data_IF_934069930465
#
_entry.id   IF_934069930465
#
_cell.length_a   1.000
_cell.length_b   1.000
_cell.length_c   1.000
_cell.angle_alpha   90.00
_cell.angle_beta   90.00
_cell.angle_gamma   90.00
#
_symmetry.space_group_name_H-M   'P 1'
#
loop_
_entity.id
_entity.type
_entity.pdbx_description
1 polymer ?
#
# COMPACT_ATOMS: atom_id res chain seq x y z
N UNK A 1 51.11 -7.80 -12.86
CA UNK A 1 49.67 -7.80 -12.03
C UNK A 1 49.01 -6.69 -12.90
N UNK A 2 47.98 -7.13 -13.80
CA UNK A 2 46.87 -6.21 -14.29
C UNK A 2 46.45 -5.08 -13.81
N UNK A 3 46.32 -3.43 -14.81
CA UNK A 3 45.79 -2.41 -13.94
C UNK A 3 44.09 -2.92 -14.46
N UNK A 4 43.57 -3.95 -15.01
CA UNK A 4 41.96 -4.08 -15.04
C UNK A 4 41.92 -4.63 -13.91
N UNK A 5 42.53 -5.48 -12.59
CA UNK A 5 41.75 -5.58 -11.46
C UNK A 5 41.89 -4.21 -10.53
N UNK A 6 42.76 -2.95 -10.83
CA UNK A 6 42.41 -2.12 -9.97
C UNK A 6 41.50 -1.45 -9.97
N UNK A 7 41.19 -1.35 -11.81
CA UNK A 7 39.53 -0.27 -11.99
C UNK A 7 38.38 -1.31 -11.35
N UNK A 8 38.42 -2.81 -11.71
CA UNK A 8 37.37 -3.44 -11.14
C UNK A 8 36.53 -3.25 -9.25
N UNK A 9 38.38 -3.21 -8.70
CA UNK A 9 38.30 -3.18 -7.61
C UNK A 9 37.78 -1.67 -6.94
N UNK A 10 38.14 -1.07 -7.82
CA UNK A 10 37.94 0.52 -7.37
C UNK A 10 36.42 1.23 -7.71
N UNK A 11 35.60 0.35 -8.44
CA UNK A 11 34.12 0.46 -9.07
C UNK A 11 33.61 -0.26 -8.33
N UNK A 12 34.03 -1.08 -7.81
CA UNK A 12 33.37 -2.18 -6.19
C UNK A 12 33.39 -0.94 -4.91
N UNK A 13 34.49 -1.10 -4.79
CA UNK A 13 34.87 -0.09 -4.04
C UNK A 13 33.86 1.39 -3.61
N UNK A 14 33.77 1.57 -5.18
CA UNK A 14 32.91 3.05 -5.02
C UNK A 14 31.20 2.85 -5.04
N UNK A 15 30.71 1.44 -5.74
CA UNK A 15 29.47 1.00 -5.33
C UNK A 15 29.02 0.56 -4.12
N UNK A 16 29.85 0.59 -3.63
CA UNK A 16 29.84 -0.20 -1.65
C UNK A 16 29.25 1.15 -1.10
N UNK A 17 30.21 2.74 -1.48
CA UNK A 17 30.17 3.87 -0.69
C UNK A 17 28.66 4.64 -1.51
N UNK A 18 27.99 4.23 -2.36
CA UNK A 18 26.95 4.59 -2.58
C UNK A 18 25.52 3.85 -1.99
N UNK A 19 25.70 3.12 -1.11
CA UNK A 19 24.93 2.22 -0.70
C UNK A 19 23.96 2.68 0.93
N UNK A 20 25.31 3.18 1.18
CA UNK A 20 25.11 4.35 2.86
C UNK A 20 24.03 5.44 2.43
N UNK A 21 22.47 5.13 2.36
CA UNK A 21 21.72 6.34 2.54
C UNK A 21 21.26 6.55 3.73
N UNK A 22 22.31 7.72 4.50
CA UNK A 22 22.26 8.41 5.58
C UNK A 22 20.99 7.66 6.49
N UNK A 23 21.10 6.99 7.41
CA UNK A 23 20.14 6.52 7.79
C UNK A 23 19.45 8.00 8.69
N UNK A 24 18.20 8.42 8.87
CA UNK A 24 17.81 9.06 9.11
C UNK A 24 17.83 9.22 10.79
N UNK A 25 18.18 10.77 11.53
CA UNK A 25 18.70 10.91 12.75
C UNK A 25 17.05 11.24 13.39
N UNK A 26 16.21 10.12 13.91
CA UNK A 26 14.99 10.32 14.56
C UNK A 26 14.97 10.84 15.71
N UNK A 27 15.81 11.06 16.74
CA UNK A 27 16.01 11.94 17.61
C UNK A 27 15.51 13.17 17.19
N UNK A 28 15.77 14.00 15.57
CA UNK A 28 15.97 15.16 15.16
C UNK A 28 14.85 15.12 14.07
N UNK A 29 13.81 14.06 13.99
CA UNK A 29 13.26 13.67 13.04
C UNK A 29 12.50 14.60 11.80
N UNK A 30 12.93 15.04 10.90
CA UNK A 30 12.20 15.88 9.62
C UNK A 30 11.24 15.23 8.83
N UNK A 31 9.84 16.18 8.43
CA UNK A 31 9.32 15.33 7.51
C UNK A 31 9.81 14.73 6.37
N UNK A 32 8.90 13.71 6.23
CA UNK A 32 9.21 12.95 4.93
C UNK A 32 9.04 13.72 3.74
N UNK A 33 9.79 13.80 2.49
CA UNK A 33 10.20 14.72 1.31
C UNK A 33 9.90 13.49 0.15
N UNK A 34 9.59 14.35 -1.18
CA UNK A 34 10.12 13.64 -2.44
C UNK A 34 11.82 14.00 -2.67
N UNK A 35 12.30 12.80 -3.26
CA UNK A 35 13.96 13.02 -3.57
C UNK A 35 13.58 12.51 -5.05
N UNK A 36 15.27 13.03 -5.51
CA UNK A 36 15.20 12.85 -7.07
C UNK A 36 14.56 13.85 -8.12
N UNK A 37 14.39 13.06 -9.24
CA UNK A 37 14.15 13.83 -10.47
C UNK A 37 12.81 13.46 -10.04
N UNK A 38 11.90 15.01 -10.67
CA UNK A 38 10.36 14.88 -10.81
C UNK A 38 9.80 14.05 -11.54
N UNK A 39 8.93 12.90 -11.48
CA UNK A 39 8.92 11.89 -12.02
C UNK A 39 7.23 12.58 -13.42
N UNK A 40 7.45 11.92 -14.23
CA UNK A 40 6.50 12.09 -15.61
C UNK A 40 5.37 12.54 -15.13
N UNK A 41 4.39 11.45 -14.57
CA UNK A 41 3.28 11.35 -13.31
C UNK A 41 2.41 12.84 -12.40
N UNK A 42 3.78 13.46 -12.58
CA UNK A 42 3.15 15.06 -11.45
C UNK A 42 4.19 15.76 -12.57
N UNK A 43 4.74 15.83 -13.35
CA UNK A 43 4.65 16.99 -14.57
C UNK A 43 4.41 17.03 -15.70
N UNK A 44 3.57 16.17 -16.45
CA UNK A 44 3.11 15.98 -17.55
C UNK A 44 1.60 16.67 -17.25
N UNK A 45 0.85 17.44 -18.20
CA UNK A 45 -0.67 18.02 -18.23
C UNK A 45 -1.42 16.86 -17.81
N UNK A 46 -2.16 16.84 -17.37
CA UNK A 46 -3.91 15.89 -17.55
C UNK A 46 -4.24 16.58 -18.52
N UNK A 47 -4.21 17.31 -19.56
CA UNK A 47 -4.46 16.96 -21.04
C UNK A 47 -3.70 16.45 -21.82
N UNK A 48 -2.44 16.80 -21.49
CA UNK A 48 -1.44 15.61 -22.46
C UNK A 48 -1.75 13.87 -21.82
N UNK A 49 -1.78 13.93 -20.63
CA UNK A 49 -2.06 12.73 -20.23
C UNK A 49 -3.48 11.80 -20.92
N UNK A 50 -4.53 13.07 -21.20
CA UNK A 50 -5.74 11.80 -21.80
C UNK A 50 -5.87 11.86 -23.47
N UNK A 51 -4.94 12.89 -23.75
CA UNK A 51 -4.97 12.63 -25.40
C UNK A 51 -4.10 11.85 -25.50
N UNK A 52 -2.68 11.23 -24.73
CA UNK A 52 -2.01 9.85 -25.07
C UNK A 52 -2.58 8.55 -24.20
N UNK A 53 -3.66 8.73 -23.89
CA UNK A 53 -4.40 7.37 -23.48
C UNK A 53 -4.99 7.75 -24.37
N UNK A 54 -5.96 8.04 -24.76
CA UNK A 54 -7.38 8.56 -25.70
C UNK A 54 -6.83 7.89 -27.30
N UNK A 55 -5.68 8.23 -27.24
CA UNK A 55 -4.81 7.90 -28.49
C UNK A 55 -4.53 6.08 -28.98
N UNK A 56 -3.99 5.38 -27.39
CA UNK A 56 -3.64 4.03 -27.35
C UNK A 56 -4.92 3.07 -27.06
N UNK A 57 -6.12 3.60 -26.36
CA UNK A 57 -7.20 2.60 -26.10
C UNK A 57 -7.99 2.27 -26.98
N UNK A 58 -8.30 0.63 -27.34
CA UNK A 58 -8.47 0.34 -28.30
C UNK A 58 -10.21 -0.88 -27.69
N UNK A 59 -10.70 0.03 -26.96
CA UNK A 59 -11.91 -1.18 -25.87
C UNK A 59 -13.40 -0.46 -26.70
N UNK A 60 -14.44 -1.79 -26.16
CA UNK A 60 -15.40 -2.18 -26.45
C UNK A 60 -16.42 -0.20 -26.16
N UNK A 61 -15.99 0.22 -26.05
CA UNK A 61 -16.77 1.55 -25.59
C UNK A 61 -17.33 2.81 -26.72
N UNK A 62 -18.36 3.52 -26.44
CA UNK A 62 -18.26 4.83 -27.33
C UNK A 62 -17.56 5.32 -27.38
N UNK A 63 -16.87 6.11 -28.35
CA UNK A 63 -16.33 7.48 -28.09
C UNK A 63 -16.21 8.13 -27.15
N UNK A 64 -17.55 8.64 -26.98
CA UNK A 64 -17.56 9.60 -25.60
C UNK A 64 -17.45 9.05 -24.26
N UNK A 65 -18.38 8.04 -23.82
CA UNK A 65 -17.83 6.95 -22.73
C UNK A 65 -16.44 6.83 -22.69
N UNK A 66 -15.57 6.58 -23.46
CA UNK A 66 -14.48 6.55 -23.04
C UNK A 66 -13.69 7.41 -22.74
N UNK A 67 -14.00 9.08 -23.07
CA UNK A 67 -13.77 10.15 -23.65
C UNK A 67 -13.72 10.70 -21.39
N UNK A 68 -15.41 10.30 -21.33
CA UNK A 68 -15.62 10.60 -19.98
C UNK A 68 -15.12 9.98 -19.09
N UNK A 69 -14.74 8.54 -19.03
CA UNK A 69 -14.04 7.83 -18.36
C UNK A 69 -12.59 8.20 -17.96
N UNK A 70 -11.88 8.51 -19.26
CA UNK A 70 -10.36 8.67 -18.87
C UNK A 70 -10.23 10.01 -18.54
N UNK A 71 -11.12 11.28 -18.87
CA UNK A 71 -11.59 12.37 -18.53
C UNK A 71 -10.98 12.10 -16.82
N UNK A 72 -12.22 11.24 -16.29
CA UNK A 72 -12.47 11.81 -14.60
C UNK A 72 -11.63 11.13 -14.12
N UNK A 73 -10.61 9.76 -14.91
CA UNK A 73 -9.88 9.19 -13.76
C UNK A 73 -8.17 9.95 -13.83
N UNK A 74 -7.71 10.66 -15.11
CA UNK A 74 -6.53 11.58 -15.05
C UNK A 74 -6.97 12.63 -13.80
N UNK A 75 -8.29 13.30 -14.21
CA UNK A 75 -8.29 14.23 -12.84
C UNK A 75 -8.44 13.79 -11.62
N UNK A 76 -8.50 12.67 -11.43
CA UNK A 76 -8.82 12.63 -9.96
C UNK A 76 -7.23 11.89 -9.35
N UNK A 77 -6.68 11.28 -10.69
CA UNK A 77 -5.56 11.10 -10.27
C UNK A 77 -4.32 12.38 -9.82
N UNK A 78 -4.47 13.20 -10.65
CA UNK A 78 -3.50 14.39 -10.76
C UNK A 78 -3.96 15.35 -9.48
N UNK A 79 -5.12 15.34 -9.32
CA UNK A 79 -5.89 15.76 -7.82
C UNK A 79 -5.14 15.48 -6.46
N UNK A 80 -5.30 14.26 -7.03
CA UNK A 80 -4.42 13.26 -5.71
C UNK A 80 -2.84 13.35 -5.56
N UNK A 81 -2.06 13.33 -6.72
CA UNK A 81 -0.84 13.59 -6.98
C UNK A 81 -0.35 15.41 -6.40
N UNK A 82 -1.04 15.97 -7.05
CA UNK A 82 -0.81 17.45 -6.52
C UNK A 82 -1.22 17.68 -5.63
N UNK A 83 -1.95 16.57 -4.07
CA UNK A 83 -2.28 17.34 -2.86
C UNK A 83 -1.44 17.44 -2.22
N UNK A 84 0.11 17.44 -2.91
CA UNK A 84 1.01 18.07 -1.74
C UNK A 84 0.99 16.43 -0.66
N UNK A 85 0.68 15.40 -0.63
CA UNK A 85 0.20 14.48 0.20
C UNK A 85 1.31 13.54 -0.58
N UNK A 86 0.88 13.37 -1.74
CA UNK A 86 1.99 12.39 -2.23
C UNK A 86 2.91 12.63 -2.37
N UNK A 87 4.15 11.69 -2.16
CA UNK A 87 6.02 11.40 -2.30
C UNK A 87 6.68 10.57 -3.42
N UNK A 88 7.36 11.12 -3.92
CA UNK A 88 8.51 10.20 -4.16
C UNK A 88 9.79 10.30 -4.24
N UNK A 89 10.02 8.72 -5.16
CA UNK A 89 11.52 8.79 -4.73
C UNK A 89 11.87 8.71 -3.22
N UNK A 90 11.00 8.88 -2.49
CA UNK A 90 11.56 8.30 -0.55
C UNK A 90 11.76 7.06 -0.28
N UNK A 91 12.25 6.33 1.41
CA UNK A 91 12.68 5.56 1.19
C UNK A 91 11.38 4.44 1.44
N UNK A 92 10.25 5.26 1.66
CA UNK A 92 8.87 3.95 1.50
C UNK A 92 8.99 3.70 -0.10
N UNK A 93 9.05 4.49 -0.65
CA UNK A 93 8.27 4.38 -1.89
C UNK A 93 9.22 3.38 -2.83
N UNK A 94 10.70 3.70 -2.85
CA UNK A 94 11.76 2.36 -2.84
C UNK A 94 11.53 1.21 -2.25
N UNK A 95 11.27 1.00 -0.66
CA UNK A 95 10.90 0.21 -0.27
C UNK A 95 9.89 -1.19 -1.12
N UNK A 96 8.62 -0.33 -0.97
CA UNK A 96 7.62 -1.16 -1.44
C UNK A 96 7.96 -1.35 -3.20
N UNK A 97 8.40 -0.31 -4.03
CA UNK A 97 9.04 -0.73 -5.70
C UNK A 97 9.89 -2.08 -4.99
N UNK A 98 10.87 -2.03 -4.15
CA UNK A 98 11.93 -3.06 -4.32
C UNK A 98 11.24 -4.33 -4.08
N UNK A 99 10.21 -4.71 -2.89
CA UNK A 99 8.96 -5.66 -2.77
C UNK A 99 8.26 -6.15 -4.19
N UNK A 100 7.71 -5.21 -5.47
CA UNK A 100 6.86 -5.17 -6.22
C UNK A 100 7.69 -5.80 -6.58
N UNK A 101 9.22 -5.47 -6.92
CA UNK A 101 10.38 -6.31 -7.93
C UNK A 101 10.63 -7.64 -7.44
N UNK A 102 10.10 -8.07 -6.38
CA UNK A 102 10.59 -9.51 -6.04
C UNK A 102 8.81 -10.38 -6.45
N UNK A 103 8.08 -9.68 -6.38
CA UNK A 103 6.56 -10.46 -6.87
C UNK A 103 6.49 -10.37 -8.36
N UNK A 104 7.17 -10.06 -8.96
CA UNK A 104 7.26 -9.65 -9.89
C UNK A 104 8.70 -10.05 -10.83
N UNK A 105 9.36 -11.04 -10.17
CA UNK A 105 10.96 -11.31 -10.90
C UNK A 105 10.83 -11.56 -11.80
N UNK A 106 9.69 -12.84 -12.60
CA UNK A 106 9.15 -13.20 -13.62
C UNK A 106 8.47 -13.17 -14.67
N UNK A 107 8.21 -11.43 -14.26
CA UNK A 107 7.67 -10.69 -15.23
C UNK A 107 7.81 -9.35 -15.62
N UNK A 108 9.35 -8.83 -15.55
CA UNK A 108 10.06 -7.52 -15.43
C UNK A 108 9.68 -6.72 -16.39
N UNK A 109 8.67 -6.87 -17.56
CA UNK A 109 7.68 -6.27 -18.51
C UNK A 109 6.46 -5.26 -17.89
N UNK A 110 5.82 -6.07 -16.83
CA UNK A 110 5.10 -5.57 -16.11
C UNK A 110 5.30 -4.84 -14.90
N UNK A 111 6.35 -5.19 -14.51
CA UNK A 111 7.29 -4.65 -13.25
C UNK A 111 7.87 -2.98 -13.61
N UNK A 112 7.75 -2.94 -14.87
CA UNK A 112 8.42 -1.63 -15.94
C UNK A 112 6.75 -0.60 -16.29
N UNK A 113 5.99 -1.26 -16.24
CA UNK A 113 4.21 -0.69 -16.47
C UNK A 113 4.14 0.22 -14.67
N UNK A 114 4.62 -0.25 -14.07
CA UNK A 114 4.41 -0.20 -12.32
C UNK A 114 5.33 1.17 -12.36
N UNK A 115 4.48 2.16 -11.34
CA UNK A 115 5.20 3.11 -10.19
C UNK A 115 4.38 3.72 -8.88
N UNK A 116 5.37 3.46 -8.01
CA UNK A 116 5.49 3.49 -6.79
C UNK A 116 5.38 4.80 -5.62
N UNK A 117 4.74 5.25 -5.62
CA UNK A 117 4.48 6.39 -4.57
C UNK A 117 3.88 6.64 -3.18
N UNK A 118 4.35 6.97 -2.19
CA UNK A 118 4.02 7.31 -0.91
C UNK A 118 3.13 8.33 -0.79
N UNK A 119 1.94 7.46 0.21
CA UNK A 119 0.97 8.99 0.32
C UNK A 119 1.03 9.34 2.20
N UNK A 120 0.87 10.38 2.16
CA UNK A 120 1.24 11.01 3.67
C UNK A 120 -0.38 10.75 4.03
N UNK A 121 -0.84 9.99 4.86
CA UNK A 121 -1.93 9.28 5.57
C UNK A 121 -2.32 8.66 6.80
N UNK A 122 -2.82 9.05 7.69
CA UNK A 122 -3.03 8.13 8.88
C UNK A 122 -3.87 6.78 8.35
N UNK A 123 -4.63 6.76 7.51
CA UNK A 123 -5.45 5.69 7.03
C UNK A 123 -4.72 4.51 6.52
N UNK A 124 -5.00 2.98 6.75
CA UNK A 124 -4.05 1.98 6.29
C UNK A 124 -5.06 1.39 5.08
N UNK A 125 -4.22 2.31 3.88
CA UNK A 125 -4.81 1.95 2.94
C UNK A 125 -3.62 1.72 1.85
N UNK A 126 -3.92 1.20 0.70
CA UNK A 126 -2.92 1.08 -0.94
C UNK A 126 -3.98 0.80 -1.82
N UNK A 127 -3.72 1.25 -3.00
CA UNK A 127 -4.42 2.00 -4.09
C UNK A 127 -3.32 1.43 -5.38
N UNK A 128 -4.24 0.98 -6.53
CA UNK A 128 -3.75 1.07 -8.20
C UNK A 128 -4.55 1.90 -8.87
N UNK A 129 -4.03 2.39 -10.03
CA UNK A 129 -4.65 3.20 -11.22
C UNK A 129 -4.49 2.42 -12.34
N UNK A 130 -5.68 2.48 -13.58
CA UNK A 130 -5.20 2.25 -14.76
C UNK A 130 -3.95 2.51 -15.60
N UNK A 131 -3.38 3.39 -14.88
CA UNK A 131 -1.91 3.77 -15.47
C UNK A 131 -0.97 3.48 -14.91
N UNK A 132 -0.88 2.48 -13.76
CA UNK A 132 -0.17 1.34 -13.00
C UNK A 132 0.59 2.27 -12.14
N UNK A 133 -0.14 3.56 -11.54
CA UNK A 133 0.62 4.07 -10.75
C UNK A 133 -0.26 3.10 -9.27
N UNK A 134 0.51 2.84 -8.51
CA UNK A 134 0.63 1.92 -6.92
C UNK A 134 1.03 2.82 -5.82
N UNK A 135 -0.13 2.83 -5.09
CA UNK A 135 -0.32 4.31 -4.33
C UNK A 135 -0.08 3.31 -2.51
N UNK A 136 1.37 4.13 -1.90
CA UNK A 136 0.74 3.22 -0.31
C UNK A 136 0.59 4.28 0.37
N UNK A 137 -0.20 3.82 1.25
CA UNK A 137 -0.28 5.13 2.40
C UNK A 137 1.02 5.21 3.79
N UNK A 138 0.95 5.96 4.90
CA UNK A 138 2.21 5.74 5.76
C UNK A 138 1.45 4.69 6.60
N UNK A 139 0.04 5.13 7.05
CA UNK A 139 -1.14 4.37 7.63
C UNK A 139 -0.40 2.77 7.55
N UNK A 140 -0.51 2.53 6.31
CA UNK A 140 -0.46 1.03 5.77
C UNK A 140 1.20 0.41 6.30
N UNK A 141 2.15 0.93 6.07
CA UNK A 141 3.21 0.57 6.38
C UNK A 141 3.75 0.65 7.53
N UNK A 142 2.96 1.96 8.50
CA UNK A 142 2.72 1.64 10.11
C UNK A 142 2.35 0.57 10.50
N UNK A 143 1.43 0.32 9.89
CA UNK A 143 0.74 -1.22 11.09
C UNK A 143 1.23 -2.81 10.49
N UNK A 144 1.70 -2.63 9.25
CA UNK A 144 2.36 -4.19 8.93
C UNK A 144 3.81 -4.52 9.59
N UNK A 145 3.59 -6.05 10.03
CA UNK A 145 4.14 -6.27 10.62
C UNK A 145 5.39 -7.28 10.21
N UNK A 146 4.97 -7.70 8.84
CA UNK A 146 6.57 -8.21 8.21
C UNK A 146 6.45 -7.96 6.86
N UNK A 147 6.90 -7.66 5.72
CA UNK A 147 7.43 -7.56 4.65
C UNK A 147 6.59 -8.55 3.65
N UNK A 148 5.86 -9.61 4.27
CA UNK A 148 5.30 -10.70 3.62
C UNK A 148 3.65 -10.16 3.32
N UNK A 149 3.47 -9.40 4.51
CA UNK A 149 1.84 -8.38 4.31
C UNK A 149 1.78 -7.49 3.32
N UNK A 150 3.08 -6.83 3.12
CA UNK A 150 2.85 -5.70 2.20
C UNK A 150 2.90 -6.16 0.94
N UNK A 151 3.74 -7.46 0.79
CA UNK A 151 3.70 -8.29 -0.47
C UNK A 151 2.35 -8.75 -0.85
N UNK A 152 1.75 -8.98 -0.06
CA UNK A 152 0.02 -9.75 -0.20
C UNK A 152 -0.43 -8.60 -0.96
N UNK A 153 -0.42 -7.43 -0.18
CA UNK A 153 -1.00 -5.88 -0.45
C UNK A 153 -0.90 -5.53 -1.65
N UNK A 154 0.52 -5.50 -2.21
CA UNK A 154 0.84 -5.44 -3.22
C UNK A 154 0.87 -6.02 -4.49
N UNK A 155 0.52 -7.64 -4.29
CA UNK A 155 0.15 -8.50 -5.26
C UNK A 155 -1.46 -8.11 -5.53
N UNK A 156 -2.46 -7.71 -4.69
CA UNK A 156 -3.81 -7.70 -4.53
C UNK A 156 -3.77 -6.63 -5.30
N UNK A 157 -3.18 -5.04 -5.20
CA UNK A 157 -2.84 -4.13 -6.20
C UNK A 157 -2.47 -3.93 -7.53
N UNK A 158 -1.53 -5.32 -7.59
CA UNK A 158 -1.50 -5.58 -8.75
C UNK A 158 -2.49 -6.45 -9.93
N UNK A 159 -3.38 -6.97 -9.52
CA UNK A 159 -3.94 -7.88 -10.25
C UNK A 159 -5.37 -6.69 -10.37
N UNK A 160 -5.43 -5.78 -9.58
CA UNK A 160 -6.32 -4.91 -9.77
C UNK A 160 -6.14 -4.23 -10.86
N UNK A 161 -4.71 -3.86 -11.32
CA UNK A 161 -4.25 -3.24 -12.38
C UNK A 161 -4.32 -3.93 -13.51
N UNK A 162 -4.00 -5.52 -13.09
CA UNK A 162 -3.60 -6.50 -14.76
C UNK A 162 -5.15 -7.02 -14.70
N UNK A 163 -6.07 -6.94 -14.19
CA UNK A 163 -7.56 -7.15 -14.69
C UNK A 163 -8.46 -5.69 -15.28
N UNK A 164 -8.02 -4.85 -14.76
CA UNK A 164 -8.58 -3.18 -15.22
C UNK A 164 -10.04 -3.04 -14.10
N UNK A 165 -9.98 -3.38 -13.02
CA UNK A 165 -10.95 -3.39 -12.43
C UNK A 165 -11.92 -2.13 -12.02
N UNK A 166 -10.83 -1.07 -12.01
CA UNK A 166 -11.45 0.20 -12.20
C UNK A 166 -12.01 0.42 -13.47
N UNK A 167 -11.82 0.33 -14.42
CA UNK A 167 -12.27 0.54 -16.03
C UNK A 167 -13.71 -0.45 -15.83
N UNK A 168 -13.46 -2.03 -15.36
CA UNK A 168 -14.93 -2.38 -15.56
C UNK A 168 -15.44 -2.37 -14.35
N UNK A 169 -15.18 -1.16 -13.51
CA UNK A 169 -16.32 -0.84 -12.11
C UNK A 169 -17.20 -0.02 -13.21
N UNK A 170 -16.57 1.62 -13.71
CA UNK A 170 -16.89 2.34 -14.59
C UNK A 170 -17.67 1.77 -15.39
N UNK A 171 -17.57 0.76 -16.47
CA UNK A 171 -18.33 0.30 -17.48
C UNK A 171 -19.96 0.30 -16.67
N UNK A 172 -19.66 -0.72 -15.53
CA UNK A 172 -20.59 -1.11 -14.91
C UNK A 172 -21.91 0.25 -14.61
N UNK A 173 -21.05 1.27 -13.75
CA UNK A 173 -21.47 2.51 -12.89
C UNK A 173 -22.42 3.20 -14.52
N UNK A 174 -22.43 3.35 -15.80
CA UNK A 174 -23.18 3.53 -16.64
C UNK A 174 -24.66 3.12 -16.91
N UNK A 175 -24.69 1.92 -16.41
CA UNK A 175 -26.16 1.17 -16.63
C UNK A 175 -26.97 1.83 -15.79
N UNK A 176 -28.10 2.00 -16.68
CA UNK A 176 -29.52 2.91 -16.11
C UNK A 176 -30.03 2.08 -15.21
N UNK A 177 -30.59 2.74 -14.03
CA UNK A 177 -31.38 2.37 -12.99
C UNK A 177 -30.44 2.24 -11.33
N UNK A 178 -30.39 3.49 -10.52
CA UNK A 178 -30.04 3.76 -9.40
C UNK A 178 -29.92 2.89 -8.15
N UNK A 179 -31.35 2.57 -7.77
CA UNK A 179 -31.70 1.76 -6.80
C UNK A 179 -31.22 -0.06 -6.98
N UNK A 180 -31.45 -0.66 -7.77
CA UNK A 180 -30.44 -2.02 -8.49
C UNK A 180 -29.75 -2.07 -8.30
N UNK A 181 -28.57 -0.50 -8.90
CA UNK A 181 -27.30 -0.32 -9.32
C UNK A 181 -26.49 -0.50 -8.46
N UNK A 182 -26.93 0.13 -6.81
CA UNK A 182 -26.09 0.22 -5.74
C UNK A 182 -25.81 -0.74 -5.02
N UNK A 183 -26.94 -1.79 -4.86
CA UNK A 183 -27.28 -3.22 -4.73
C UNK A 183 -26.13 -3.99 -5.61
N UNK A 184 -26.60 -4.25 -7.03
CA UNK A 184 -25.46 -4.93 -8.30
C UNK A 184 -23.94 -4.43 -8.05
N UNK A 185 -23.97 -3.07 -7.92
CA UNK A 185 -22.10 -2.40 -7.93
C UNK A 185 -21.64 -2.86 -6.27
N UNK A 186 -22.31 -2.69 -5.84
CA UNK A 186 -21.46 -3.70 -4.41
C UNK A 186 -21.17 -4.85 -3.89
N UNK A 187 -22.39 -5.63 -5.32
CA UNK A 187 -21.93 -7.62 -5.45
C UNK A 187 -20.75 -7.29 -5.97
N UNK A 188 -20.98 -6.82 -7.40
CA UNK A 188 -19.59 -6.65 -8.29
C UNK A 188 -18.22 -6.23 -7.51
N UNK A 189 -18.34 -5.15 -7.25
CA UNK A 189 -17.16 -4.83 -6.31
C UNK A 189 -16.59 -5.41 -5.29
N UNK A 190 -17.47 -6.56 -4.60
CA UNK A 190 -17.08 -7.48 -3.73
C UNK A 190 -16.34 -8.52 -4.53
N UNK A 191 -16.89 -9.04 -6.17
CA UNK A 191 -16.42 -10.39 -6.42
C UNK A 191 -14.91 -10.00 -7.45
N UNK A 192 -14.50 -8.44 -6.98
CA UNK A 192 -13.41 -8.12 -7.97
C UNK A 192 -12.45 -7.97 -6.79
N UNK A 193 -12.87 -7.87 -5.74
CA UNK A 193 -12.08 -8.22 -4.11
C UNK A 193 -11.55 -9.03 -4.06
N UNK A 194 -12.36 -10.39 -4.13
CA UNK A 194 -12.06 -11.55 -3.95
C UNK A 194 -11.36 -12.30 -5.09
N UNK A 195 -11.46 -11.79 -6.27
CA UNK A 195 -10.42 -12.15 -7.54
C UNK A 195 -8.88 -11.62 -7.37
N UNK A 196 -8.91 -10.39 -6.85
CA UNK A 196 -8.13 -9.97 -6.48
C UNK A 196 -7.04 -10.52 -5.28
N UNK A 197 -7.88 -10.95 -4.27
CA UNK A 197 -7.32 -11.47 -3.45
C UNK A 197 -6.94 -12.98 -3.74
N UNK A 198 -7.56 -13.95 -4.33
CA UNK A 198 -7.47 -15.14 -4.92
C UNK A 198 -6.24 -15.08 -5.98
N UNK A 199 -6.10 -14.62 -7.06
CA UNK A 199 -5.03 -14.08 -8.01
C UNK A 199 -3.85 -13.57 -7.52
N UNK A 200 -3.74 -12.76 -6.17
CA UNK A 200 -2.87 -12.28 -5.42
C UNK A 200 -2.41 -13.08 -5.06
N UNK A 201 -2.43 -14.13 -4.55
CA UNK A 201 -1.81 -15.67 -3.90
C UNK A 201 -0.61 -16.25 -4.87
N UNK A 202 -1.03 -16.06 -6.04
CA UNK A 202 0.38 -16.66 -7.20
C UNK A 202 1.13 -16.16 -7.32
N UNK A 203 0.58 -14.87 -7.25
CA UNK A 203 2.02 -13.49 -7.22
C UNK A 203 3.04 -13.57 -5.93
N UNK A 204 1.94 -13.96 -4.82
CA UNK A 204 2.62 -13.79 -3.44
C UNK A 204 3.75 -15.20 -3.48
N UNK A 205 2.53 -16.51 -3.90
CA UNK A 205 3.39 -17.28 -3.47
C UNK A 205 4.88 -17.61 -4.74
N UNK A 206 4.72 -17.56 -5.80
CA UNK A 206 6.27 -17.36 -7.02
C UNK A 206 7.10 -16.72 -6.30
N UNK A 207 6.93 -15.64 -5.52
CA UNK A 207 7.77 -14.53 -5.02
C UNK A 207 8.35 -15.42 -3.94
N UNK A 208 8.01 -16.22 -3.15
CA UNK A 208 8.73 -17.24 -2.08
C UNK A 208 8.50 -17.24 -0.49
N UNK A 209 7.90 -16.19 -0.69
CA UNK A 209 7.10 -15.75 1.19
C UNK A 209 5.86 -16.90 1.27
N UNK A 210 5.96 -16.88 2.91
CA UNK A 210 5.74 -17.62 3.68
C UNK A 210 3.99 -17.59 3.85
N UNK A 211 2.57 -18.77 4.39
CA UNK A 211 1.51 -18.55 3.77
C UNK A 211 1.12 -17.78 5.66
N UNK A 212 1.75 -17.94 6.40
CA UNK A 212 1.38 -17.44 7.74
C UNK A 212 1.30 -16.27 7.42
N UNK A 213 1.66 -15.09 6.85
CA UNK A 213 1.87 -13.68 7.22
C UNK A 213 1.06 -13.22 6.37
N UNK A 214 0.74 -14.40 4.89
CA UNK A 214 -0.92 -13.69 4.25
C UNK A 214 -1.96 -13.87 4.84
N UNK A 215 -2.11 -14.71 6.28
CA UNK A 215 -3.32 -14.31 6.55
C UNK A 215 -3.40 -13.52 7.74
N UNK A 216 -2.24 -12.76 8.59
CA UNK A 216 -2.52 -11.81 9.16
C UNK A 216 -2.25 -10.54 8.74
N UNK A 217 -2.71 -9.91 7.11
CA UNK A 217 -2.70 -8.98 6.69
C UNK A 217 -3.74 -8.85 7.39
N UNK A 218 -4.46 -9.79 7.26
CA UNK A 218 -6.46 -9.43 7.48
C UNK A 218 -6.43 -8.74 9.01
N UNK A 219 -5.74 -9.43 9.97
CA UNK A 219 -6.28 -8.84 11.05
C UNK A 219 -5.26 -7.53 11.32
N UNK A 220 -4.99 -7.40 10.52
CA UNK A 220 -3.80 -6.02 10.53
C UNK A 220 -4.96 -4.70 9.75
N UNK A 221 -5.75 -5.22 8.45
CA UNK A 221 -6.89 -4.58 8.58
C UNK A 221 -7.80 -4.17 9.26
N UNK A 222 -8.50 -5.13 9.95
CA UNK A 222 -9.28 -5.05 10.76
C UNK A 222 -8.89 -4.66 11.83
N UNK A 223 -8.28 -4.47 12.45
CA UNK A 223 -7.51 -3.72 13.69
C UNK A 223 -6.53 -2.19 13.43
N UNK A 224 -6.58 -2.31 12.22
CA UNK A 224 -6.39 -0.71 11.23
C UNK A 224 -6.16 0.60 12.00
N UNK A 225 -7.67 0.86 12.93
CA UNK A 225 -8.18 1.83 13.24
C UNK A 225 -7.79 1.70 14.98
N UNK A 226 -7.01 0.67 15.68
CA UNK A 226 -6.43 0.61 16.93
C UNK A 226 -5.23 1.11 17.14
N UNK A 227 -4.54 1.41 18.43
CA UNK A 227 -3.31 1.98 18.07
C UNK A 227 -2.21 0.64 18.05
N UNK A 228 -0.76 1.67 17.20
CA UNK A 228 -0.04 0.36 16.77
C UNK A 228 0.31 -0.38 17.49
N UNK A 229 0.63 -0.24 18.68
CA UNK A 229 1.56 -1.23 19.80
C UNK A 229 0.33 -1.15 21.37
N UNK A 230 0.03 -2.56 21.66
CA UNK A 230 -0.60 -2.50 23.17
C UNK A 230 0.70 -2.09 24.09
N UNK A 231 0.99 -0.86 24.23
CA UNK A 231 2.01 -0.86 24.95
C UNK A 231 1.75 -0.41 26.45
N UNK A 232 1.58 -0.76 27.38
CA UNK A 232 0.55 -0.09 28.92
C UNK A 232 1.05 1.09 29.09
N UNK A 233 0.28 1.76 29.19
CA UNK A 233 0.15 3.63 29.64
C UNK A 233 0.85 3.77 30.68
N UNK A 234 1.93 4.22 30.51
CA UNK A 234 3.26 4.23 31.91
C UNK A 234 2.28 6.11 32.55
N UNK A 235 1.82 5.47 33.87
CA UNK A 235 1.15 6.04 34.75
C UNK A 235 2.11 7.03 35.24
N UNK A 236 3.40 7.24 34.96
CA UNK A 236 4.19 8.26 35.41
C UNK A 236 4.48 9.43 34.89
N UNK A 237 4.21 9.15 33.67
CA UNK A 237 4.39 9.89 32.10
C UNK A 237 4.28 11.56 32.93
N UNK A 238 2.87 11.54 33.20
CA UNK A 238 2.61 13.18 33.76
C UNK A 238 3.30 13.61 34.83
N UNK A 239 3.73 12.45 35.88
CA UNK A 239 4.11 12.98 36.88
C UNK A 239 5.96 14.21 36.63
N UNK A 240 5.36 15.09 37.24
CA UNK A 240 6.28 16.21 37.68
C UNK A 240 6.74 16.70 39.02
N UNK A 241 7.57 18.03 39.04
CA UNK A 241 7.98 17.97 40.83
C UNK A 241 6.96 18.88 41.21
N UNK A 242 6.13 19.42 40.25
CA UNK A 242 5.02 20.23 40.30
C UNK A 242 3.60 19.57 40.21
N UNK A 243 3.56 18.38 39.58
CA UNK A 243 2.21 17.42 39.24
C UNK A 243 2.49 16.30 39.79
N UNK A 244 2.03 15.72 40.44
CA UNK A 244 1.73 14.29 40.53
C UNK A 244 -0.01 13.58 40.29
N UNK A 245 -0.33 12.61 39.16
CA UNK A 245 -1.57 12.48 39.05
C UNK A 245 -1.49 11.08 39.72
N UNK A 246 -2.45 11.05 40.85
CA UNK A 246 -3.09 9.77 41.38
C UNK A 246 -3.86 8.89 40.40
N UNK A 247 -2.75 7.54 41.31
CA UNK A 247 -3.14 6.05 40.23
C UNK A 247 -4.90 5.98 39.95
N UNK A 248 -5.21 6.30 40.96
CA UNK A 248 -7.11 6.26 41.04
C UNK A 248 -7.97 6.22 39.62
N UNK A 249 -7.08 8.21 39.29
CA UNK A 249 -7.77 8.69 38.18
C UNK A 249 -7.38 7.62 36.74
N UNK A 250 -6.16 6.92 36.69
CA UNK A 250 -6.36 5.92 35.73
C UNK A 250 -7.18 4.70 35.87
N UNK A 251 -7.77 4.06 34.34
CA UNK A 251 -8.53 3.33 34.21
C UNK A 251 -7.83 1.95 35.09
N UNK A 252 -8.72 1.73 35.72
CA UNK A 252 -8.20 0.10 36.92
C UNK A 252 -8.54 -1.08 35.86
N UNK A 253 -9.33 -1.16 34.60
CA UNK A 253 -9.35 -2.21 33.88
C UNK A 253 -8.71 -1.70 32.83
N UNK A 254 -8.23 -2.51 31.92
CA UNK A 254 -8.15 -2.56 30.41
C UNK A 254 -9.29 -2.84 29.44
N UNK A 255 -10.27 -2.28 28.96
CA UNK A 255 -11.00 -2.50 28.08
C UNK A 255 -10.99 -3.66 27.16
N UNK A 256 -11.33 -4.75 26.79
CA UNK A 256 -10.68 -5.53 25.80
C UNK A 256 -11.39 -5.13 24.71
N UNK A 257 -10.57 -4.75 23.57
CA UNK A 257 -10.90 -4.55 22.38
C UNK A 257 -11.48 -5.29 21.54
N UNK A 258 -13.16 -5.22 20.97
CA UNK A 258 -13.48 -6.16 20.22
C UNK A 258 -14.34 -5.46 19.30
N UNK A 259 -13.53 -6.52 18.05
CA UNK A 259 -13.80 -6.38 16.62
C UNK A 259 -14.98 -6.81 16.53
N UNK A 260 -15.64 -5.78 15.89
CA UNK A 260 -17.19 -6.55 14.69
C UNK A 260 -16.59 -7.28 14.09
N UNK A 261 -16.74 -8.66 14.10
CA UNK A 261 -16.39 -9.24 12.75
C UNK A 261 -17.16 -9.52 11.61
N UNK A 262 -19.16 -9.23 12.42
CA UNK A 262 -20.31 -9.97 11.72
C UNK A 262 -20.65 -8.43 11.18
N UNK A 263 -19.87 -7.11 11.19
CA UNK A 263 -20.50 -5.83 10.68
C UNK A 263 -21.04 -6.26 8.98
N UNK A 264 -21.90 -5.55 8.16
CA UNK A 264 -23.25 -5.94 6.98
C UNK A 264 -22.47 -5.12 6.08
N UNK A 265 -21.70 -5.67 5.12
CA UNK A 265 -20.79 -5.46 4.19
C UNK A 265 -21.88 -5.23 3.19
N UNK A 266 -23.03 -6.09 3.09
CA UNK A 266 -23.67 -5.53 1.87
C UNK A 266 -24.31 -3.92 0.62
N UNK A 267 -23.77 -3.24 1.88
CA UNK A 267 -23.54 -1.75 0.72
C UNK A 267 -21.45 -0.96 0.91
N UNK A 268 -21.31 -2.06 1.06
CA UNK A 268 -19.58 -1.99 1.15
C UNK A 268 -18.64 -2.10 -0.22
N UNK A 269 -17.75 -1.40 -0.61
CA UNK A 269 -17.27 -2.07 -1.88
C UNK A 269 -16.22 -3.17 -1.87
N UNK A 270 -16.04 -3.02 -0.22
CA UNK A 270 -15.00 -4.20 0.24
C UNK A 270 -15.77 -4.90 0.66
N UNK A 271 -15.62 -6.36 0.98
CA UNK A 271 -16.43 -7.43 1.74
C UNK A 271 -15.94 -7.43 3.01
N UNK A 272 -16.45 -8.00 4.15
CA UNK A 272 -16.41 -8.46 5.12
C UNK A 272 -14.77 -8.55 5.25
N UNK A 273 -13.94 -8.18 5.95
CA UNK A 273 -12.52 -8.63 6.32
C UNK A 273 -12.88 -10.43 7.00
N UNK A 274 -13.31 -10.64 7.49
CA UNK A 274 -13.56 -12.27 7.89
C UNK A 274 -13.78 -13.25 6.47
N UNK A 275 -14.68 -12.27 5.68
CA UNK A 275 -14.90 -12.94 4.77
C UNK A 275 -14.03 -13.25 3.43
N UNK A 276 -13.25 -12.21 3.23
CA UNK A 276 -12.19 -12.19 2.57
C UNK A 276 -10.83 -13.20 3.41
N UNK A 277 -10.55 -13.21 4.44
CA UNK A 277 -9.48 -13.94 5.10
C UNK A 277 -9.59 -15.78 4.70
N UNK A 278 -11.27 -16.03 5.37
CA UNK A 278 -11.93 -17.27 4.70
C UNK A 278 -11.19 -17.48 3.32
N UNK A 279 -12.23 -16.88 2.42
CA UNK A 279 -11.58 -17.08 0.96
C UNK A 279 -10.15 -17.54 0.76
N UNK A 280 -9.14 -16.53 1.50
CA UNK A 280 -8.26 -16.36 1.05
C UNK A 280 -7.52 -17.56 1.37
N UNK A 281 -7.88 -18.36 2.64
CA UNK A 281 -7.18 -19.13 3.31
C UNK A 281 -7.91 -20.46 2.93
N UNK A 282 -9.27 -20.56 2.63
CA UNK A 282 -9.48 -21.71 1.47
C UNK A 282 -8.42 -22.14 0.00
N UNK A 283 -8.81 -20.68 -0.64
CA UNK A 283 -7.38 -20.17 -2.14
C UNK A 283 -6.31 -21.29 -1.48
N UNK A 284 -5.36 -20.91 -0.21
CA UNK A 284 -4.06 -20.85 0.20
C UNK A 284 -3.85 -22.85 0.51
N UNK A 285 -4.72 -22.82 1.28
CA UNK A 285 -4.87 -24.47 1.36
C UNK A 285 -5.08 -25.47 0.27
N UNK A 286 -5.19 -25.26 -0.79
CA UNK A 286 -5.17 -25.88 -2.15
C UNK A 286 -3.58 -25.85 -2.60
N UNK A 287 -2.67 -24.88 -2.29
CA UNK A 287 -1.46 -24.34 -2.73
C UNK A 287 -0.43 -25.14 -2.41
N UNK A 288 0.80 -25.38 -2.84
CA UNK A 288 1.92 -26.28 -2.18
C UNK A 288 3.03 -25.32 -2.63
N UNK A 289 4.37 -26.13 -1.77
CA UNK A 289 5.63 -25.36 -1.98
C UNK A 289 5.68 -24.02 -1.44
N UNK A 290 4.92 -22.95 -0.41
CA UNK A 290 5.28 -22.15 0.21
C UNK A 290 6.62 -21.98 0.57
N UNK A 291 6.77 -20.49 0.45
CA UNK A 291 8.07 -20.01 1.55
C UNK A 291 7.79 -20.20 2.51
N UNK A 292 9.31 -19.81 2.75
CA UNK A 292 9.19 -19.83 4.81
C UNK A 292 9.59 -18.27 5.60
N UNK A 293 10.39 -17.66 4.27
CA UNK A 293 10.52 -16.31 4.41
C UNK A 293 9.35 -15.26 4.73
N UNK A 294 9.90 -14.05 5.50
CA UNK A 294 8.69 -13.24 6.16
C UNK A 294 9.10 -11.81 5.49
N UNK A 295 10.43 -11.55 5.22
CA UNK A 295 11.37 -10.79 4.96
C UNK A 295 12.41 -10.74 3.81
N UNK A 296 12.18 -10.93 2.93
CA UNK A 296 13.19 -11.22 1.85
C UNK A 296 14.40 -10.33 1.38
N UNK A 297 14.33 -8.72 1.82
CA UNK A 297 14.58 -7.46 1.61
C UNK A 297 15.48 -7.41 3.40
N UNK A 298 14.87 -8.46 4.29
CA UNK A 298 15.37 -8.12 5.21
C UNK A 298 14.59 -6.92 6.60
N UNK A 299 14.69 -7.93 7.92
CA UNK A 299 14.04 -7.34 9.07
C UNK A 299 13.97 -5.64 9.48
N UNK A 300 15.85 -5.49 9.48
CA UNK A 300 16.14 -4.04 9.69
C UNK A 300 15.31 -3.20 8.71
N UNK A 301 15.27 -3.53 7.40
CA UNK A 301 14.89 -2.53 6.40
C UNK A 301 13.67 -2.20 6.73
N UNK A 302 12.48 -3.34 6.78
CA UNK A 302 11.20 -2.94 7.20
C UNK A 302 11.21 -2.26 8.18
N UNK A 303 12.04 -2.47 9.35
CA UNK A 303 11.92 -1.40 10.64
C UNK A 303 12.17 0.03 10.41
N UNK A 304 13.24 -0.09 9.68
CA UNK A 304 13.60 1.39 9.17
C UNK A 304 12.58 2.27 8.85
N UNK A 305 11.48 1.71 7.24
CA UNK A 305 10.82 2.36 6.88
C UNK A 305 9.26 2.16 7.47
N UNK A 306 9.25 1.19 8.71
CA UNK A 306 8.02 1.89 9.80
C UNK A 306 7.53 2.57 10.12
N UNK A 307 9.49 2.55 11.33
CA UNK A 307 9.33 4.03 12.29
C UNK A 307 9.81 4.99 11.53
N UNK A 308 10.01 5.21 10.09
CA UNK A 308 9.39 6.26 9.23
C UNK A 308 8.22 6.59 9.35
N UNK A 309 7.75 5.49 8.65
CA UNK A 309 5.72 5.95 8.82
C UNK A 309 5.41 6.13 9.67
N UNK A 310 5.66 5.64 11.00
CA UNK A 310 5.27 5.86 12.31
C UNK A 310 5.03 7.07 12.94
N UNK A 311 6.21 8.20 12.40
CA UNK A 311 6.58 9.88 12.53
C UNK A 311 6.17 10.45 11.85
N UNK A 312 5.73 10.49 10.41
CA UNK A 312 4.43 10.68 9.61
C UNK A 312 3.40 10.70 10.26
N UNK A 313 2.64 9.24 10.25
CA UNK A 313 1.12 8.96 10.73
C UNK A 313 1.35 9.96 12.20
N UNK A 314 2.05 9.66 12.79
CA UNK A 314 2.11 10.87 14.46
C UNK A 314 2.09 12.20 13.81
N UNK A 315 2.33 12.83 13.11
CA UNK A 315 2.91 13.89 12.79
C UNK A 315 1.30 14.62 11.98
N UNK A 316 0.82 13.34 11.20
CA UNK A 316 -0.71 14.08 10.31
C UNK A 316 -1.81 13.91 11.05
N UNK A 317 -1.35 13.03 12.39
CA UNK A 317 -2.94 12.89 13.43
C UNK A 317 -2.33 14.21 14.38
N UNK A 318 -1.34 14.63 14.87
CA UNK A 318 -0.60 16.20 15.22
C UNK A 318 -1.58 17.86 14.09
N UNK A 319 -1.00 17.32 13.17
CA UNK A 319 -2.06 18.31 12.00
C UNK A 319 -3.56 18.69 12.03
N UNK A 320 -4.03 17.21 12.11
CA UNK A 320 -5.67 17.09 12.05
C UNK A 320 -6.38 17.90 13.03
N UNK A 321 -5.68 17.89 14.13
CA UNK A 321 -6.39 18.90 15.26
C UNK A 321 -6.19 20.78 15.75
#
# INVERSE_FOLDING_TARGET
>A
MNLHHYTTLLIFLLLTFLSNAQKRDFDNYKTLRSQGEIPKDFNTSTLSKIQADLATRRENFTNEEQKEFTERIHMSVDELLQSGKVIYGDEISQYVSDVAEILLKDDPELFAKLRFYTVKSNITNALSTDQGIILVTTGLISQITSEAELAYVLAHEIVHFTEKHTMEWFEFSQKEDVIRKMQEMSVYSQDKEFEADTKGIDLYLKAGYGKENMTTLFDVLAYSYLPIDEIPFPETYFNSSICDIPKKKFPTEQYEIKLDENYDDRRSTHPNIKRRKRKALETADTLENWGEENNLLGTERLNYVRTIARFERLRDDMLDK
#
